data_IF_305194029768
#
_entry.id   IF_305194029768
#
_cell.length_a   1.000
_cell.length_b   1.000
_cell.length_c   1.000
_cell.angle_alpha   90.00
_cell.angle_beta   90.00
_cell.angle_gamma   90.00
#
_symmetry.space_group_name_H-M   'P 1'
#
loop_
_entity.id
_entity.type
_entity.pdbx_description
1 polymer ?
#
# COMPACT_ATOMS: atom_id res chain seq x y z
N UNK A 1 -18.75 -4.91 20.86
CA UNK A 1 -18.74 -4.90 19.68
C UNK A 1 -17.55 -4.26 19.57
N UNK A 2 -16.24 -4.99 19.62
CA UNK A 2 -14.73 -4.64 19.26
C UNK A 2 -14.01 -4.47 18.15
N UNK A 3 -14.19 -3.74 16.91
CA UNK A 3 -13.78 -3.76 15.94
C UNK A 3 -12.26 -2.83 16.20
N UNK A 4 -11.59 -3.81 16.24
CA UNK A 4 -9.69 -3.60 16.07
C UNK A 4 -9.27 -4.09 17.06
N UNK A 5 -8.19 -4.97 17.48
CA UNK A 5 -7.28 -5.18 18.56
C UNK A 5 -6.21 -3.88 18.65
N UNK A 6 -5.85 -3.64 17.58
CA UNK A 6 -5.11 -2.24 17.56
C UNK A 6 -5.07 -1.66 16.57
N UNK A 7 -5.94 -0.48 16.19
CA UNK A 7 -6.46 0.15 15.31
C UNK A 7 -4.92 1.23 15.06
N UNK A 8 -4.83 0.88 13.41
CA UNK A 8 -3.50 2.31 13.06
C UNK A 8 -3.94 3.66 12.86
N UNK A 9 -4.97 3.72 13.09
CA UNK A 9 -5.53 5.58 12.69
C UNK A 9 -5.72 5.84 11.58
N UNK A 10 -5.33 5.31 10.69
CA UNK A 10 -5.52 4.90 8.96
C UNK A 10 -6.74 5.25 8.54
N UNK A 11 -7.63 4.62 8.76
CA UNK A 11 -8.82 4.31 7.98
C UNK A 11 -9.82 5.61 8.76
N UNK A 12 -10.04 5.53 9.87
CA UNK A 12 -10.44 7.16 10.14
C UNK A 12 -9.75 8.15 10.32
N UNK A 13 -8.68 8.56 10.16
CA UNK A 13 -7.83 9.72 9.15
C UNK A 13 -8.25 10.08 7.46
N UNK A 14 -8.40 8.40 7.16
CA UNK A 14 -8.87 8.66 5.29
C UNK A 14 -10.49 8.95 5.66
N UNK A 15 -11.19 8.46 6.14
CA UNK A 15 -13.20 8.64 6.59
C UNK A 15 -13.30 10.19 6.55
N UNK A 16 -12.17 10.81 7.58
CA UNK A 16 -12.80 12.05 8.32
C UNK A 16 -11.85 13.64 7.16
N UNK A 17 -10.65 12.78 6.82
CA UNK A 17 -10.31 13.98 5.65
C UNK A 17 -10.43 13.82 4.42
N UNK A 18 -10.82 12.92 3.54
CA UNK A 18 -10.72 12.32 2.17
C UNK A 18 -9.39 12.52 2.08
N UNK A 19 -9.59 12.34 0.69
CA UNK A 19 -8.24 12.26 -0.14
C UNK A 19 -7.23 11.09 0.44
N UNK A 20 -6.15 11.34 -0.11
CA UNK A 20 -4.86 10.55 0.36
C UNK A 20 -4.41 10.72 1.46
N UNK A 21 -3.30 9.42 2.25
CA UNK A 21 -2.72 10.19 3.12
C UNK A 21 -1.07 9.21 3.38
N UNK A 22 -0.31 9.66 3.57
CA UNK A 22 1.14 9.10 3.47
C UNK A 22 0.75 8.35 5.56
N UNK A 23 1.21 7.11 5.33
CA UNK A 23 1.71 6.60 6.39
C UNK A 23 2.74 5.76 6.59
N UNK A 24 3.91 6.55 8.22
CA UNK A 24 4.63 5.66 7.69
C UNK A 24 5.49 5.59 9.62
N UNK A 25 5.54 4.22 9.74
CA UNK A 25 6.20 3.88 11.11
C UNK A 25 7.31 3.49 11.19
N UNK A 26 7.65 4.19 11.24
CA UNK A 26 9.43 4.10 11.64
C UNK A 26 10.04 2.93 12.39
N UNK A 27 9.46 3.47 14.03
CA UNK A 27 9.60 2.01 14.95
C UNK A 27 8.61 2.10 15.25
N UNK A 28 7.73 0.49 16.16
CA UNK A 28 6.92 0.43 17.27
C UNK A 28 7.28 1.08 18.24
N UNK A 29 8.13 2.04 18.46
CA UNK A 29 8.43 2.56 20.06
C UNK A 29 7.91 4.74 19.66
N UNK A 30 8.22 4.55 18.24
CA UNK A 30 7.83 6.13 17.83
C UNK A 30 6.72 6.56 17.21
N UNK A 31 6.09 7.73 17.84
CA UNK A 31 4.68 7.73 17.07
C UNK A 31 4.52 7.71 15.42
N UNK A 32 3.63 7.07 15.05
CA UNK A 32 3.44 6.76 13.64
C UNK A 32 3.12 8.31 12.69
N UNK A 33 3.91 8.56 11.99
CA UNK A 33 4.21 9.76 10.77
C UNK A 33 2.72 9.59 9.76
N UNK A 34 1.94 10.44 9.99
CA UNK A 34 0.83 10.65 9.45
C UNK A 34 0.36 11.96 8.53
N UNK A 35 0.65 11.89 7.36
CA UNK A 35 0.69 13.37 6.35
C UNK A 35 -0.50 13.20 5.44
N UNK A 36 -1.23 14.60 5.71
CA UNK A 36 -2.79 14.46 4.84
C UNK A 36 -1.80 14.52 3.19
N UNK A 37 -2.35 14.03 2.46
CA UNK A 37 -1.98 14.88 0.98
C UNK A 37 -3.42 15.76 0.24
N UNK A 38 -3.24 17.04 0.92
CA UNK A 38 -4.15 17.48 0.31
C UNK A 38 -4.69 18.12 -1.07
N UNK A 39 -3.71 17.52 -1.63
CA UNK A 39 -3.82 17.89 -3.23
C UNK A 39 -3.76 16.76 -4.32
N UNK A 40 -4.16 15.48 -2.99
CA UNK A 40 -4.59 14.28 -4.34
C UNK A 40 -5.48 14.62 -5.49
N UNK A 41 -4.73 13.99 -6.73
CA UNK A 41 -5.51 13.76 -7.77
C UNK A 41 -6.93 13.11 -7.82
N UNK A 42 -7.69 13.73 -8.74
CA UNK A 42 -9.35 12.41 -8.95
C UNK A 42 -8.55 11.41 -9.85
N UNK A 43 -8.45 10.45 -9.09
CA UNK A 43 -8.00 8.97 -9.92
C UNK A 43 -8.97 8.37 -10.81
N UNK A 44 -9.47 8.09 -12.00
CA UNK A 44 -10.37 7.52 -12.28
C UNK A 44 -10.19 5.93 -11.41
N UNK A 45 -10.67 5.32 -11.08
CA UNK A 45 -10.29 4.52 -9.91
C UNK A 45 -11.42 2.59 -10.30
N UNK A 46 -10.97 1.60 -11.10
CA UNK A 46 -12.25 0.82 -10.92
C UNK A 46 -11.85 -0.06 -9.94
N UNK A 47 -12.70 -0.50 -9.28
CA UNK A 47 -12.85 -0.93 -8.18
C UNK A 47 -13.47 -2.69 -8.38
N UNK A 48 -12.76 -3.84 -8.03
CA UNK A 48 -12.72 -5.35 -8.23
C UNK A 48 -12.66 -5.74 -7.06
N UNK A 49 -14.22 -6.58 -6.44
CA UNK A 49 -14.03 -7.32 -4.93
C UNK A 49 -14.43 -8.51 -5.74
N UNK A 50 -12.84 -9.56 -5.57
CA UNK A 50 -12.81 -11.05 -6.48
C UNK A 50 -14.14 -12.12 -5.76
N UNK A 51 -14.16 -11.64 -4.72
CA UNK A 51 -15.28 -12.17 -3.55
C UNK A 51 -14.84 -13.33 -3.12
N UNK A 52 -13.20 -14.12 -3.07
CA UNK A 52 -12.67 -14.73 -2.44
C UNK A 52 -12.47 -14.61 -1.16
N UNK A 53 -12.84 -15.62 0.11
CA UNK A 53 -12.85 -15.10 1.59
C UNK A 53 -11.10 -15.21 1.50
N UNK A 54 -10.65 -14.38 2.34
CA UNK A 54 -9.04 -14.46 2.75
C UNK A 54 -9.27 -13.97 4.10
N UNK A 55 -8.24 -14.77 4.84
CA UNK A 55 -8.00 -14.46 6.46
C UNK A 55 -6.63 -13.39 6.33
N UNK A 56 -6.87 -12.10 6.71
CA UNK A 56 -5.74 -11.06 6.96
C UNK A 56 -4.66 -12.00 8.12
N UNK A 57 -4.20 -12.79 8.77
CA UNK A 57 -3.98 -13.31 9.69
C UNK A 57 -2.90 -14.43 8.83
N UNK A 58 -3.68 -14.92 8.32
CA UNK A 58 -2.76 -16.02 7.33
C UNK A 58 -2.14 -15.22 6.34
N UNK A 59 -2.22 -14.43 5.81
CA UNK A 59 -1.41 -13.49 4.51
C UNK A 59 -0.12 -12.86 5.62
N UNK A 60 -0.42 -12.63 6.48
CA UNK A 60 0.68 -12.04 7.44
C UNK A 60 1.55 -13.43 7.86
N UNK A 61 1.16 -14.21 8.72
CA UNK A 61 1.61 -15.27 8.93
C UNK A 61 2.46 -16.08 7.42
N UNK A 62 2.38 -15.93 6.19
CA UNK A 62 2.80 -16.24 5.34
C UNK A 62 3.95 -15.48 4.68
N UNK A 63 4.02 -14.16 4.77
CA UNK A 63 5.07 -13.11 4.70
C UNK A 63 6.01 -13.45 5.90
N UNK A 64 5.74 -13.48 7.41
CA UNK A 64 6.48 -13.80 8.08
C UNK A 64 7.17 -14.73 8.06
N UNK A 65 6.59 -15.81 8.03
CA UNK A 65 7.66 -17.20 7.51
C UNK A 65 8.42 -17.15 6.52
N UNK A 66 8.26 -16.15 5.26
CA UNK A 66 9.38 -16.23 4.17
C UNK A 66 10.10 -14.94 4.61
N UNK A 67 10.57 -14.16 5.44
CA UNK A 67 10.73 -13.12 5.82
C UNK A 67 11.83 -13.48 6.93
N UNK A 68 11.57 -14.94 7.94
CA UNK A 68 12.65 -15.52 8.82
C UNK A 68 13.29 -16.71 7.98
N UNK A 69 12.85 -17.34 6.93
CA UNK A 69 13.30 -18.11 6.07
C UNK A 69 14.34 -17.49 5.13
N UNK A 70 13.87 -16.29 4.95
CA UNK A 70 14.77 -15.49 3.60
C UNK A 70 14.94 -13.91 3.70
N UNK A 71 15.29 -13.40 5.12
CA UNK A 71 15.60 -12.24 5.75
C UNK A 71 16.06 -10.68 4.72
N UNK A 72 17.24 -11.32 4.15
CA UNK A 72 18.27 -10.55 3.07
C UNK A 72 16.89 -9.89 1.79
N UNK A 73 16.48 -11.32 1.27
CA UNK A 73 15.48 -11.77 0.22
C UNK A 73 14.45 -10.69 0.34
N UNK A 74 13.67 -10.59 1.09
CA UNK A 74 12.29 -10.08 1.72
C UNK A 74 12.75 -9.00 2.46
N UNK A 75 14.06 -8.71 3.26
CA UNK A 75 14.14 -7.18 3.60
C UNK A 75 14.35 -6.29 1.93
N UNK A 76 14.79 -6.80 1.26
CA UNK A 76 15.08 -6.06 -0.39
C UNK A 76 13.89 -5.63 -1.06
N UNK A 77 13.15 -6.85 -0.99
CA UNK A 77 11.66 -6.55 -1.88
C UNK A 77 10.73 -5.27 -0.64
N UNK A 78 10.76 -5.39 0.66
CA UNK A 78 10.27 -4.44 1.23
C UNK A 78 10.73 -3.55 0.94
N UNK A 79 11.92 -2.87 0.76
CA UNK A 79 12.74 -1.50 0.40
C UNK A 79 12.35 -1.37 -0.62
N UNK A 80 12.58 -2.09 -1.86
CA UNK A 80 12.16 -1.47 -2.92
C UNK A 80 10.04 -0.89 -2.95
N UNK A 81 9.37 -2.21 -1.98
CA UNK A 81 8.09 -1.00 -1.69
C UNK A 81 7.61 0.28 -1.58
N UNK A 82 8.87 0.27 -0.33
CA UNK A 82 9.16 1.69 0.37
C UNK A 82 9.62 2.87 -0.91
N UNK A 83 10.81 2.36 -1.72
CA UNK A 83 11.29 3.13 -3.12
C UNK A 83 10.05 3.61 -3.60
N UNK A 84 9.07 2.52 -3.86
CA UNK A 84 7.55 2.68 -5.21
C UNK A 84 7.05 3.47 -4.55
N UNK A 85 6.94 3.64 -2.76
CA UNK A 85 5.91 4.58 -2.31
C UNK A 85 6.23 5.49 -2.20
N UNK A 86 7.55 5.90 -2.01
CA UNK A 86 8.27 7.38 -2.06
C UNK A 86 8.41 8.10 -3.10
N UNK A 87 8.31 7.11 -4.51
CA UNK A 87 8.38 7.70 -5.77
C UNK A 87 6.97 8.28 -6.34
N UNK A 88 5.77 7.27 -5.62
CA UNK A 88 4.72 7.72 -5.95
C UNK A 88 4.32 8.86 -5.68
N UNK A 89 4.89 8.99 -4.16
CA UNK A 89 4.27 10.28 -3.35
C UNK A 89 5.03 11.48 -4.22
N UNK A 90 6.27 11.22 -4.12
CA UNK A 90 6.84 13.00 -5.08
C UNK A 90 6.13 13.28 -6.07
N UNK A 91 5.56 12.20 -6.84
CA UNK A 91 4.59 12.87 -8.03
C UNK A 91 3.42 12.93 -8.25
N UNK A 92 2.62 12.39 -6.71
CA UNK A 92 1.22 12.25 -6.99
C UNK A 92 0.75 13.68 -6.69
N UNK A 93 1.19 14.67 -5.85
CA UNK A 93 0.47 16.07 -6.31
C UNK A 93 0.67 16.86 -7.70
N UNK A 94 1.24 16.32 -8.68
CA UNK A 94 1.54 17.09 -10.17
C UNK A 94 0.49 16.37 -10.84
N UNK A 95 -0.19 15.04 -10.44
CA UNK A 95 -0.53 13.93 -11.18
C UNK A 95 -2.02 14.68 -12.39
N UNK A 96 -1.83 15.21 -13.32
CA UNK A 96 -3.09 15.25 -14.18
C UNK A 96 -4.29 14.46 -14.44
N UNK A 97 -4.84 14.33 -14.22
CA UNK A 97 -5.99 12.91 -14.77
C UNK A 97 -6.36 12.86 -15.60
N UNK A 98 -6.80 14.27 -16.48
CA UNK A 98 -6.91 13.98 -17.86
C UNK A 98 -5.68 14.12 -18.90
N UNK A 99 -4.66 14.04 -18.06
CA UNK A 99 -3.31 13.61 -18.98
C UNK A 99 -2.90 11.83 -18.58
N UNK A 100 -3.30 10.85 -20.13
CA UNK A 100 -2.86 9.43 -19.77
C UNK A 100 -1.15 9.55 -19.59
N UNK A 101 -0.56 10.09 -20.02
CA UNK A 101 1.16 10.42 -19.78
C UNK A 101 1.14 10.42 -17.87
N UNK A 102 0.48 11.36 -17.44
CA UNK A 102 0.15 11.01 -16.02
C UNK A 102 -0.23 9.73 -15.13
N UNK A 103 -1.39 9.79 -15.86
CA UNK A 103 -1.98 8.27 -15.65
C UNK A 103 -1.23 7.13 -15.34
N UNK A 104 -0.51 7.07 -16.96
CA UNK A 104 0.57 5.97 -17.27
C UNK A 104 1.47 5.92 -15.94
N UNK A 105 2.44 7.01 -15.53
CA UNK A 105 3.31 6.78 -14.54
C UNK A 105 2.72 6.21 -12.96
N UNK A 106 1.83 6.69 -12.54
CA UNK A 106 1.31 6.18 -11.51
C UNK A 106 0.62 4.64 -12.03
N UNK A 107 0.19 4.22 -12.79
CA UNK A 107 0.19 2.97 -13.11
C UNK A 107 1.46 1.89 -12.82
N UNK A 108 2.66 2.49 -13.73
CA UNK A 108 3.68 1.87 -13.61
C UNK A 108 4.19 1.55 -12.63
N UNK A 109 4.23 2.71 -11.26
CA UNK A 109 4.72 2.07 -9.99
C UNK A 109 3.23 0.96 -9.03
N UNK A 110 1.90 0.99 -9.55
CA UNK A 110 1.27 0.39 -9.75
C UNK A 110 0.98 -0.74 -9.53
N UNK A 111 2.20 -1.32 -10.74
CA UNK A 111 2.46 -2.30 -11.59
C UNK A 111 3.52 -2.84 -10.68
N UNK A 112 4.63 -2.04 -10.68
CA UNK A 112 5.90 -2.95 -10.02
C UNK A 112 5.26 -3.06 -8.38
N UNK A 113 4.76 -2.64 -7.74
CA UNK A 113 4.23 -2.42 -6.52
C UNK A 113 3.31 -3.72 -6.49
N UNK A 114 2.73 -4.18 -6.94
CA UNK A 114 1.82 -5.36 -7.07
C UNK A 114 2.82 -6.67 -7.60
N UNK A 115 3.75 -6.45 -8.52
CA UNK A 115 4.64 -7.34 -8.57
C UNK A 115 5.84 -8.19 -7.42
N UNK A 116 5.79 -7.06 -6.91
CA UNK A 116 6.66 -6.84 -5.19
C UNK A 116 5.62 -7.80 -4.54
N UNK A 117 4.35 -7.44 -4.64
CA UNK A 117 3.49 -8.12 -3.23
C UNK A 117 2.94 -9.57 -4.01
N UNK A 118 3.11 -9.96 -4.90
CA UNK A 118 2.91 -10.61 -5.89
C UNK A 118 3.98 -12.07 -5.35
N UNK A 119 5.42 -11.44 -5.54
CA UNK A 119 6.67 -12.26 -5.00
C UNK A 119 6.91 -12.71 -3.09
N UNK A 120 5.87 -11.74 -2.56
CA UNK A 120 5.78 -11.88 -1.20
C UNK A 120 4.89 -13.19 -0.75
N UNK A 121 4.14 -13.67 -2.28
CA UNK A 121 3.03 -14.53 -2.28
C UNK A 121 1.78 -14.34 -1.76
N UNK A 122 1.53 -13.13 -1.23
CA UNK A 122 0.14 -12.61 -1.28
C UNK A 122 -0.71 -12.58 -1.96
N UNK A 123 -0.50 -12.81 -3.13
CA UNK A 123 -0.95 -12.81 -4.65
C UNK A 123 -2.10 -14.05 -4.51
N UNK A 124 -3.50 -14.05 -5.59
CA UNK A 124 -4.00 -15.28 -5.38
C UNK A 124 -4.45 -15.40 -7.15
N UNK A 125 -3.92 -16.41 -8.04
CA UNK A 125 -4.10 -16.59 -9.50
C UNK A 125 -5.43 -16.44 -8.96
N UNK A 126 -6.48 -15.50 -10.67
CA UNK A 126 -7.92 -15.26 -10.29
C UNK A 126 -8.27 -16.83 -10.71
N UNK A 127 -8.97 -17.41 -10.46
CA UNK A 127 -10.08 -18.77 -11.17
C UNK A 127 -10.27 -18.08 -12.47
#
# INVERSE_FOLDING_TARGET
MCIHGNPSGVDNTCSTQGKGVVFQRPDHQKPSLVKSLWNFPELPLLLVNTKQAKSTTVELGKVQRLKNAHPKVVGSILEAIDSVTRSANEIIDDIDSEKEESLRRIGELMSINHGLLSSLGVSHPRP
#
